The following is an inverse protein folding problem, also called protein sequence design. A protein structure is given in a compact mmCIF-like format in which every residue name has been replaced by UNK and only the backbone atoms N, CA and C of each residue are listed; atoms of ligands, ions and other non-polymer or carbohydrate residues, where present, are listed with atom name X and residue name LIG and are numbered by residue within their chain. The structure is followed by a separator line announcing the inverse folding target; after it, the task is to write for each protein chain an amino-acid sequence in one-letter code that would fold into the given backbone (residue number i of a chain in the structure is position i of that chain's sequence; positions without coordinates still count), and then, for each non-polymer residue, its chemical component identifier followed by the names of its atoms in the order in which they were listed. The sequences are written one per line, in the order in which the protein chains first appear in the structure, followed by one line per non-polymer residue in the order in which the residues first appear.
data_IF_375870741636
#
_entry.id   IF_375870741636
#
_cell.length_a   1.000
_cell.length_b   1.000
_cell.length_c   1.000
_cell.angle_alpha   90.00
_cell.angle_beta   90.00
_cell.angle_gamma   90.00
#
_symmetry.space_group_name_H-M   'P 1'
#
loop_
_entity.id
_entity.type
_entity.pdbx_description
1 polymer ?
#
# COMPACT_ATOMS: atom_id res chain seq x y z
N UNK A 1 81.45 -28.21 24.27
CA UNK A 1 80.51 -28.58 24.53
C UNK A 1 80.09 -26.83 24.53
N UNK A 2 79.51 -26.30 23.06
CA UNK A 2 79.05 -25.42 22.86
C UNK A 2 77.87 -25.72 22.17
N UNK A 3 77.13 -26.44 21.57
CA UNK A 3 76.15 -26.69 20.18
C UNK A 3 74.54 -26.15 20.95
N UNK A 4 74.66 -26.76 22.41
CA UNK A 4 72.98 -26.46 23.26
C UNK A 4 72.48 -25.29 23.45
N UNK A 5 73.43 -23.88 23.19
CA UNK A 5 72.44 -22.34 23.30
C UNK A 5 71.88 -22.17 21.86
N UNK A 6 72.33 -22.57 20.71
CA UNK A 6 72.29 -22.60 19.77
C UNK A 6 71.23 -23.17 18.79
N UNK A 7 70.71 -24.46 19.49
CA UNK A 7 69.57 -24.97 19.13
C UNK A 7 68.06 -24.01 19.63
N UNK A 8 68.50 -24.30 21.03
CA UNK A 8 67.50 -23.58 22.03
C UNK A 8 66.54 -22.73 21.18
N UNK A 9 68.18 -21.28 20.81
CA UNK A 9 67.45 -20.19 20.16
C UNK A 9 67.09 -20.40 19.15
N UNK A 10 66.80 -20.99 18.14
CA UNK A 10 66.21 -21.68 17.09
C UNK A 10 65.01 -22.22 17.33
N UNK A 11 65.38 -23.11 18.37
CA UNK A 11 63.76 -23.62 18.30
C UNK A 11 62.22 -22.59 19.08
N UNK A 12 62.74 -21.70 20.05
CA UNK A 12 62.02 -20.58 20.59
C UNK A 12 61.80 -19.26 19.51
N UNK A 13 62.50 -19.32 18.35
CA UNK A 13 62.23 -18.41 16.97
C UNK A 13 61.09 -18.50 16.49
N UNK A 14 61.53 -20.39 16.03
CA UNK A 14 60.42 -21.00 15.46
C UNK A 14 58.90 -21.04 15.77
N UNK A 15 59.06 -21.35 17.42
CA UNK A 15 57.25 -21.17 18.06
C UNK A 15 57.21 -20.09 18.47
N UNK A 16 57.99 -19.20 18.35
CA UNK A 16 57.05 -17.52 18.38
C UNK A 16 56.79 -16.58 17.34
N UNK A 17 57.39 -17.69 15.75
CA UNK A 17 56.90 -17.58 14.55
C UNK A 17 55.57 -17.84 14.03
N UNK A 18 55.31 -19.48 14.63
CA UNK A 18 54.11 -20.20 14.43
C UNK A 18 53.05 -19.52 15.34
N UNK A 19 53.06 -19.06 16.27
CA UNK A 19 52.63 -18.60 17.63
C UNK A 19 51.48 -17.38 17.49
N UNK A 20 52.96 -15.95 16.39
CA UNK A 20 52.29 -15.34 15.51
C UNK A 20 51.49 -15.25 14.47
N UNK A 21 51.57 -16.20 13.92
CA UNK A 21 51.01 -16.90 12.32
C UNK A 21 49.23 -17.37 13.06
N UNK A 22 49.40 -17.86 13.57
CA UNK A 22 48.52 -18.52 14.64
C UNK A 22 47.59 -17.73 14.80
N UNK A 23 48.37 -16.28 15.21
CA UNK A 23 47.66 -14.89 16.01
C UNK A 23 46.70 -14.20 14.91
N UNK A 24 47.60 -14.18 14.19
CA UNK A 24 47.45 -13.76 12.33
C UNK A 24 45.93 -14.42 11.63
N UNK A 25 45.94 -15.07 11.74
CA UNK A 25 45.28 -15.86 10.99
C UNK A 25 43.52 -16.19 11.75
N UNK A 26 44.03 -16.01 13.05
CA UNK A 26 42.82 -15.82 14.02
C UNK A 26 42.59 -14.70 13.33
N UNK A 27 42.91 -13.34 14.07
CA UNK A 27 42.59 -12.41 13.42
C UNK A 27 41.76 -11.70 11.97
N UNK A 28 42.24 -12.39 10.79
CA UNK A 28 41.57 -12.69 9.51
C UNK A 28 40.64 -13.34 9.46
N UNK A 29 40.76 -14.35 10.28
CA UNK A 29 39.10 -15.56 10.38
C UNK A 29 38.29 -14.46 10.92
N UNK A 30 38.62 -13.93 12.34
CA UNK A 30 37.21 -12.77 12.91
C UNK A 30 37.05 -11.64 12.53
N UNK A 31 37.77 -11.16 11.21
CA UNK A 31 37.23 -9.88 10.56
C UNK A 31 36.25 -10.02 9.62
N UNK A 32 36.88 -11.49 8.92
CA UNK A 32 36.09 -12.31 8.01
C UNK A 32 34.42 -12.62 8.40
N UNK A 33 34.29 -13.34 9.32
CA UNK A 33 33.45 -13.46 10.33
C UNK A 33 32.50 -12.42 10.22
N UNK A 34 32.98 -11.21 10.96
CA UNK A 34 32.36 -9.20 11.27
C UNK A 34 32.05 -9.67 9.61
N UNK A 35 32.29 -9.49 9.23
CA UNK A 35 31.76 -8.66 7.65
C UNK A 35 30.62 -9.85 7.00
N UNK A 36 31.00 -10.87 7.42
CA UNK A 36 30.08 -11.57 6.54
C UNK A 36 28.76 -11.56 7.30
N UNK A 37 28.95 -11.33 8.41
CA UNK A 37 27.62 -11.03 9.45
C UNK A 37 26.79 -9.41 9.39
N UNK A 38 27.74 -8.63 9.39
CA UNK A 38 27.36 -7.04 8.91
C UNK A 38 26.50 -7.46 7.51
N UNK A 39 27.04 -8.10 6.57
CA UNK A 39 26.24 -8.09 5.37
C UNK A 39 25.03 -8.92 5.18
N UNK A 40 25.05 -9.93 6.04
CA UNK A 40 24.07 -10.98 6.32
C UNK A 40 22.66 -10.09 7.11
N UNK A 41 22.98 -9.01 8.21
CA UNK A 41 22.24 -8.06 8.75
C UNK A 41 21.79 -7.30 7.84
N UNK A 42 22.75 -6.78 6.89
CA UNK A 42 22.09 -5.42 6.56
C UNK A 42 21.18 -5.81 5.04
N UNK A 43 21.17 -7.15 4.30
CA UNK A 43 20.52 -8.02 3.42
C UNK A 43 18.52 -8.06 4.72
N UNK A 44 18.87 -8.21 5.85
CA UNK A 44 18.07 -8.82 6.23
C UNK A 44 17.00 -7.45 6.82
N UNK A 45 17.98 -6.17 7.10
CA UNK A 45 17.28 -5.35 7.55
C UNK A 45 16.83 -4.53 6.11
N UNK A 46 17.42 -4.51 4.99
CA UNK A 46 16.75 -4.06 3.83
C UNK A 46 15.32 -5.20 3.45
N UNK A 47 15.53 -6.58 3.42
CA UNK A 47 13.88 -7.33 3.12
C UNK A 47 13.47 -6.97 4.27
N UNK A 48 13.47 -6.68 5.68
CA UNK A 48 12.35 -6.50 6.71
C UNK A 48 11.86 -5.04 6.09
N UNK A 49 12.44 -4.10 5.56
CA UNK A 49 12.34 -2.64 5.13
C UNK A 49 10.97 -2.52 4.40
N UNK A 50 11.37 -3.58 2.89
CA UNK A 50 10.83 -3.67 1.97
C UNK A 50 9.88 -4.66 2.48
N UNK A 51 9.41 -5.58 3.30
CA UNK A 51 8.26 -6.18 3.69
C UNK A 51 7.41 -5.38 4.68
N UNK A 52 7.80 -4.30 5.60
CA UNK A 52 7.11 -2.76 6.08
C UNK A 52 6.53 -1.95 5.18
N UNK A 53 7.02 -2.12 4.24
CA UNK A 53 6.69 -1.04 3.04
C UNK A 53 5.48 -1.52 2.50
N UNK A 54 5.44 -2.81 2.16
CA UNK A 54 4.57 -3.35 1.22
C UNK A 54 3.25 -3.56 2.00
N UNK A 55 3.70 -3.71 3.51
CA UNK A 55 2.47 -3.93 4.42
C UNK A 55 1.82 -2.49 4.72
N UNK A 56 2.63 -1.52 4.85
CA UNK A 56 2.43 -0.13 5.11
C UNK A 56 1.52 0.26 3.78
N UNK A 57 1.94 0.22 2.26
CA UNK A 57 0.88 0.38 1.34
C UNK A 57 -0.45 -0.20 1.29
N UNK A 58 -0.40 -1.82 1.89
CA UNK A 58 -1.26 -2.58 1.45
C UNK A 58 -2.40 -2.04 3.00
N UNK A 59 -2.09 -1.83 3.80
CA UNK A 59 -2.76 -1.61 5.07
C UNK A 59 -3.64 -0.26 4.50
N UNK A 60 -2.84 0.70 4.19
CA UNK A 60 -3.21 2.40 3.09
C UNK A 60 -4.82 2.17 2.32
N UNK A 61 -3.87 1.38 1.33
CA UNK A 61 -5.51 0.91 0.35
C UNK A 61 -6.27 -0.03 1.15
N UNK A 62 -6.15 -0.81 2.05
CA UNK A 62 -7.43 -1.06 2.83
C UNK A 62 -8.06 -0.12 3.21
N UNK A 63 -7.51 0.78 4.37
CA UNK A 63 -7.92 2.19 4.81
C UNK A 63 -8.87 3.10 3.56
N UNK A 64 -8.47 3.41 2.45
CA UNK A 64 -9.35 4.26 1.85
C UNK A 64 -9.93 3.22 1.10
N UNK A 65 -10.21 2.11 0.84
CA UNK A 65 -11.50 1.27 0.68
C UNK A 65 -12.68 1.66 1.56
N UNK A 66 -12.49 1.62 3.01
CA UNK A 66 -12.91 1.51 4.01
C UNK A 66 -14.11 3.52 4.03
N UNK A 67 -12.72 4.29 4.07
CA UNK A 67 -13.29 5.26 3.58
C UNK A 67 -14.02 5.75 2.26
N UNK A 68 -13.77 5.09 1.02
CA UNK A 68 -14.67 4.98 -0.32
C UNK A 68 -15.56 4.51 0.23
N UNK A 69 -15.94 3.54 0.38
CA UNK A 69 -17.23 3.10 1.26
C UNK A 69 -18.15 3.63 1.69
N UNK A 70 -17.23 4.86 2.86
CA UNK A 70 -18.42 5.84 3.56
C UNK A 70 -18.57 6.88 2.80
N UNK A 71 -17.97 7.20 1.86
CA UNK A 71 -18.73 8.31 0.97
C UNK A 71 -19.23 7.83 -0.11
N UNK A 72 -19.35 6.63 -0.59
CA UNK A 72 -20.63 6.28 -1.06
C UNK A 72 -21.73 5.68 -0.85
N UNK A 73 -21.68 5.57 0.76
CA UNK A 73 -21.97 5.58 1.54
C UNK A 73 -23.37 7.05 1.65
N UNK A 74 -22.52 7.78 2.21
CA UNK A 74 -22.78 9.31 2.77
C UNK A 74 -23.68 9.95 1.21
N UNK A 75 -23.03 9.77 0.49
CA UNK A 75 -23.58 9.90 -1.21
C UNK A 75 -24.93 9.47 -1.56
N UNK A 76 -25.33 8.31 -0.68
CA UNK A 76 -26.54 7.32 -1.00
C UNK A 76 -27.90 7.43 0.33
N UNK A 77 -27.41 8.26 1.67
CA UNK A 77 -27.81 8.94 2.38
C UNK A 77 -28.13 10.45 2.74
N UNK A 78 -27.48 10.83 1.30
CA UNK A 78 -27.68 12.53 1.18
C UNK A 78 -28.96 12.46 0.15
N UNK A 79 -28.67 11.63 -1.24
CA UNK A 79 -29.49 11.11 -1.97
C UNK A 79 -31.01 10.98 -1.49
N UNK A 80 -30.97 10.13 -0.56
CA UNK A 80 -32.21 9.50 0.67
C UNK A 80 -32.74 10.84 1.34
N UNK A 81 -31.88 11.55 1.69
CA UNK A 81 -32.53 12.42 2.67
C UNK A 81 -33.15 13.76 1.94
N UNK A 82 -32.17 14.09 0.99
CA UNK A 82 -32.96 15.82 -0.22
C UNK A 82 -34.16 14.90 -0.61
N UNK A 83 -34.48 13.69 -1.08
CA UNK A 83 -35.37 13.38 -1.76
C UNK A 83 -35.80 14.28 -3.01
N UNK A 84 -34.76 14.85 -3.81
CA UNK A 84 -34.96 15.89 -5.01
C UNK A 84 -34.78 15.37 -6.72
N UNK A 85 -35.53 15.78 -6.80
CA UNK A 85 -36.55 15.24 -8.59
C UNK A 85 -34.88 15.13 -9.12
N UNK A 86 -34.47 14.34 -9.86
CA UNK A 86 -33.59 14.42 -11.04
C UNK A 86 -31.97 14.28 -10.38
N UNK A 87 -31.83 14.01 -9.11
CA UNK A 87 -30.27 14.54 -7.92
C UNK A 87 -29.61 12.96 -8.35
N UNK A 88 -30.02 12.19 -8.76
CA UNK A 88 -30.11 10.61 -8.73
C UNK A 88 -28.47 10.43 -9.47
N UNK A 89 -27.93 11.23 -10.79
CA UNK A 89 -26.83 11.25 -11.01
C UNK A 89 -25.47 12.37 -10.47
N UNK A 90 -26.46 13.64 -9.55
CA UNK A 90 -25.90 14.18 -8.73
C UNK A 90 -25.12 13.47 -7.80
N UNK A 91 -25.63 12.73 -6.81
CA UNK A 91 -25.43 11.72 -5.97
C UNK A 91 -24.33 10.54 -6.50
N UNK A 92 -24.72 9.81 -7.47
CA UNK A 92 -23.88 8.75 -8.31
C UNK A 92 -22.54 9.66 -8.38
N UNK A 93 -22.08 10.68 -8.90
CA UNK A 93 -21.17 11.55 -9.31
C UNK A 93 -20.45 12.03 -7.93
N UNK A 94 -20.91 12.06 -7.25
CA UNK A 94 -20.30 13.07 -6.25
C UNK A 94 -19.69 11.70 -5.21
N UNK A 95 -20.61 10.57 -4.73
CA UNK A 95 -20.24 9.29 -4.55
C UNK A 95 -18.99 9.39 -4.96
N UNK A 96 -18.87 8.56 -6.44
CA UNK A 96 -17.87 8.51 -6.81
C UNK A 96 -16.50 8.83 -6.77
N UNK A 97 -16.49 10.30 -6.96
CA UNK A 97 -15.83 11.76 -6.92
C UNK A 97 -15.03 11.58 -5.72
N UNK A 98 -15.88 11.56 -4.53
CA UNK A 98 -15.18 11.37 -2.57
C UNK A 98 -14.77 10.22 -2.37
N UNK A 99 -15.38 9.38 -3.11
CA UNK A 99 -14.53 7.87 -2.99
C UNK A 99 -13.13 7.92 -3.49
N UNK A 100 -13.02 8.31 -4.43
CA UNK A 100 -12.31 8.18 -5.43
C UNK A 100 -10.39 9.48 -5.01
N UNK A 101 -11.42 10.51 -4.41
CA UNK A 101 -10.57 11.15 -3.93
C UNK A 101 -9.53 10.16 -2.79
N UNK A 102 -9.94 9.81 -1.96
CA UNK A 102 -9.53 8.75 -0.91
C UNK A 102 -7.94 8.05 -1.42
N UNK A 103 -8.01 7.70 -2.81
CA UNK A 103 -6.73 6.55 -3.20
C UNK A 103 -7.10 5.74 -4.34
N UNK A 104 -6.26 5.01 -4.62
CA UNK A 104 -6.43 3.61 -5.25
C UNK A 104 -7.39 2.91 -4.56
N UNK A 105 -7.56 2.43 -3.01
CA UNK A 105 -8.64 1.78 -2.80
C UNK A 105 -10.02 2.25 -2.67
N UNK A 106 -10.06 3.62 -2.54
CA UNK A 106 -11.12 4.05 -2.47
C UNK A 106 -11.84 4.05 -3.86
N UNK A 107 -10.76 4.43 -5.30
CA UNK A 107 -11.48 4.06 -6.10
C UNK A 107 -12.15 2.82 -6.25
N UNK A 108 -10.97 1.87 -5.99
CA UNK A 108 -11.65 0.22 -6.24
C UNK A 108 -13.02 0.14 -4.98
N UNK A 109 -13.12 0.41 -4.36
CA UNK A 109 -14.61 0.69 -3.27
C UNK A 109 -15.82 1.42 -4.42
N UNK A 110 -15.41 2.44 -4.87
CA UNK A 110 -16.53 3.30 -5.64
C UNK A 110 -17.16 2.50 -6.79
N UNK A 111 -15.90 1.59 -7.30
CA UNK A 111 -16.44 1.02 -8.38
C UNK A 111 -16.97 -0.60 -7.99
N UNK A 112 -16.35 -1.15 -7.63
CA UNK A 112 -17.11 -2.57 -6.91
C UNK A 112 -18.75 -1.88 -6.13
N UNK A 113 -19.25 -0.98 -5.61
CA UNK A 113 -20.32 -0.52 -4.94
C UNK A 113 -20.86 -0.36 -6.13
N UNK A 114 -20.79 0.67 -7.04
CA UNK A 114 -21.64 1.07 -8.13
C UNK A 114 -22.08 -0.06 -8.99
N UNK A 115 -21.04 -0.77 -9.04
CA UNK A 115 -21.64 -2.01 -9.89
C UNK A 115 -21.92 -3.27 -9.24
N UNK A 116 -22.19 -3.21 -7.90
CA UNK A 116 -22.98 -3.81 -7.24
C UNK A 116 -24.77 -3.54 -6.87
N UNK A 117 -24.82 -1.78 -6.66
CA UNK A 117 -26.07 -1.33 -6.76
C UNK A 117 -26.53 -1.52 -8.53
N UNK A 118 -25.81 -1.55 -9.56
CA UNK A 118 -26.63 -1.49 -10.73
C UNK A 118 -27.09 -3.32 -10.87
N UNK A 119 -26.50 -3.60 -10.38
CA UNK A 119 -27.08 -5.29 -10.85
C UNK A 119 -28.26 -5.55 -10.06
N UNK A 120 -28.03 -4.92 -8.49
CA UNK A 120 -29.42 -4.95 -7.86
C UNK A 120 -30.34 -4.16 -8.83
N UNK A 121 -30.42 -3.01 -8.98
CA UNK A 121 -31.63 -2.63 -10.13
C UNK A 121 -31.57 -3.09 -11.28
N UNK A 122 -30.92 -3.47 -11.92
CA UNK A 122 -31.36 -4.16 -13.51
C UNK A 122 -31.87 -5.65 -13.29
N UNK A 123 -31.55 -6.30 -11.93
CA UNK A 123 -31.90 -7.27 -12.12
C UNK A 123 -33.57 -7.89 -10.85
N UNK A 124 -33.68 -6.59 -9.90
CA UNK A 124 -34.52 -7.20 -9.02
C UNK A 124 -35.39 -5.86 -9.14
N UNK A 125 -34.79 -4.68 -9.39
CA UNK A 125 -36.09 -3.30 -9.22
C UNK A 125 -36.59 -3.04 -10.66
N UNK A 126 -36.46 -3.88 -12.04
CA UNK A 126 -37.00 -3.74 -12.85
C UNK A 126 -36.44 -2.22 -13.95
N UNK A 127 -35.27 -1.73 -13.55
CA UNK A 127 -34.95 -0.41 -13.91
C UNK A 127 -34.52 -0.51 -15.53
N UNK A 128 -34.63 0.27 -16.37
CA UNK A 128 -34.46 0.42 -17.98
C UNK A 128 -33.23 0.88 -17.94
N UNK A 129 -32.57 -0.05 -19.00
CA UNK A 129 -31.12 0.14 -19.21
C UNK A 129 -30.64 1.13 -19.94
N UNK A 130 -31.70 1.77 -20.48
CA UNK A 130 -31.44 3.36 -20.28
C UNK A 130 -30.70 4.38 -19.18
N UNK A 131 -31.73 4.05 -18.02
CA UNK A 131 -31.44 4.55 -16.56
C UNK A 131 -30.16 3.64 -16.31
N UNK A 132 -29.75 2.22 -16.35
CA UNK A 132 -28.43 1.96 -16.28
C UNK A 132 -27.35 2.24 -16.93
N UNK A 133 -27.26 2.86 -18.11
CA UNK A 133 -26.42 3.46 -18.89
C UNK A 133 -25.92 4.70 -18.41
N UNK A 134 -26.96 5.52 -17.88
CA UNK A 134 -26.75 7.16 -17.35
C UNK A 134 -26.15 6.81 -16.08
N UNK A 135 -26.61 5.74 -15.03
CA UNK A 135 -26.23 6.26 -13.76
C UNK A 135 -24.67 5.32 -13.99
N UNK A 136 -23.98 4.60 -14.81
CA UNK A 136 -22.76 4.21 -15.26
C UNK A 136 -22.02 5.43 -15.46
N UNK A 137 -22.76 6.19 -16.35
CA UNK A 137 -21.60 7.15 -16.82
C UNK A 137 -21.37 8.34 -15.71
N UNK A 138 -22.75 8.68 -15.12
CA UNK A 138 -22.47 9.51 -13.96
C UNK A 138 -21.02 8.98 -12.96
N UNK A 139 -21.34 7.67 -12.52
CA UNK A 139 -20.66 6.76 -11.86
C UNK A 139 -19.09 7.62 -12.00
N UNK A 140 -18.80 6.96 -13.75
CA UNK A 140 -17.45 7.13 -14.09
C UNK A 140 -17.17 8.26 -14.57
N UNK A 141 -17.84 9.78 -14.45
CA UNK A 141 -17.50 10.76 -14.56
C UNK A 141 -16.94 11.69 -13.22
N UNK A 142 -18.01 11.16 -12.29
CA UNK A 142 -17.37 11.26 -10.93
C UNK A 142 -15.89 10.85 -10.51
N UNK A 143 -15.76 9.56 -10.56
CA UNK A 143 -14.44 8.62 -10.64
C UNK A 143 -13.40 8.58 -11.27
N UNK A 144 -13.76 9.65 -12.58
CA UNK A 144 -12.42 10.22 -13.17
C UNK A 144 -12.25 11.55 -12.46
N UNK A 145 -12.63 11.95 -11.60
CA UNK A 145 -12.39 13.52 -11.48
C UNK A 145 -13.19 14.51 -12.15
N UNK A 146 -13.90 14.14 -12.38
CA UNK A 146 -15.23 15.35 -13.12
C UNK A 146 -15.84 15.67 -11.74
N UNK A 147 -16.54 17.41 -12.59
CA UNK A 147 -16.97 18.02 -11.20
C UNK A 147 -18.27 17.49 -11.00
N UNK A 148 -18.92 16.86 -10.47
CA UNK A 148 -20.12 16.32 -9.86
C UNK A 148 -21.38 17.06 -10.40
N UNK A 149 -21.19 18.56 -10.34
CA UNK A 149 -21.96 19.48 -10.51
C UNK A 149 -22.58 19.79 -11.84
N UNK A 150 -21.60 18.94 -12.89
CA UNK A 150 -22.35 18.25 -13.78
C UNK A 150 -24.03 17.84 -14.11
N UNK A 151 -24.29 17.36 -12.83
CA UNK A 151 -25.21 16.99 -12.96
C UNK A 151 -26.85 17.31 -11.71
N UNK A 152 -25.76 17.85 -11.03
CA UNK A 152 -26.42 19.36 -10.25
C UNK A 152 -28.06 19.51 -10.40
N UNK A 153 -29.25 19.24 -9.91
CA UNK A 153 -30.39 19.93 -10.43
C UNK A 153 -30.82 21.27 -10.38
N UNK A 154 -31.06 21.90 -10.61
CA UNK A 154 -31.34 23.28 -10.13
C UNK A 154 -32.55 23.29 -9.17
N UNK A 155 -32.08 24.16 -7.97
CA UNK A 155 -32.60 24.41 -6.65
C UNK A 155 -32.14 23.17 -5.53
N UNK A 156 -31.40 22.21 -5.83
CA UNK A 156 -30.26 21.04 -4.88
C UNK A 156 -29.65 21.82 -3.88
N UNK A 157 -30.51 22.04 -2.41
CA UNK A 157 -29.75 22.49 -1.72
C UNK A 157 -28.22 22.25 -1.42
N UNK A 158 -27.56 23.23 -0.94
CA UNK A 158 -26.44 23.90 -0.81
C UNK A 158 -25.37 22.71 -0.16
N UNK A 159 -26.13 22.65 0.87
CA UNK A 159 -25.83 21.49 2.14
C UNK A 159 -25.07 19.86 1.13
N UNK A 160 -25.77 19.50 0.06
CA UNK A 160 -25.06 18.82 -0.76
C UNK A 160 -24.64 18.37 -1.86
#
# INVERSE_FOLDING_TARGET
MRLLPFAACVALVCASADAWFISRSRERSQSSVKEAVRTAVDKTKEAVRTAVDRTREAVGTAVEAVQGAGDMYSAYRDMRESNWRNADKYFHARGNYDAAQRGPGGRWAAEVISNAREGYQSGLSGQGEADTRADQEANEWGRNGGDPNRYRPEGLPDRY
#
